data_IF_069116314552
#
_entry.id   IF_069116314552
#
_cell.length_a   1.000
_cell.length_b   1.000
_cell.length_c   1.000
_cell.angle_alpha   90.00
_cell.angle_beta   90.00
_cell.angle_gamma   90.00
#
_symmetry.space_group_name_H-M   'P 1'
#
loop_
_entity.id
_entity.type
_entity.pdbx_description
1 polymer ?
#
# COMPACT_ATOMS: atom_id res chain seq x y z
N UNK A 1 -27.17 -70.17 -33.75
CA UNK A 1 -28.44 -69.73 -33.03
C UNK A 1 -28.47 -69.39 -31.81
N UNK A 2 -28.38 -68.12 -31.91
CA UNK A 2 -27.83 -67.13 -30.77
C UNK A 2 -28.91 -66.73 -30.31
N UNK A 3 -29.04 -67.05 -29.06
CA UNK A 3 -30.38 -66.55 -28.35
C UNK A 3 -30.40 -65.08 -27.48
N UNK A 4 -30.87 -64.69 -27.61
CA UNK A 4 -31.35 -62.93 -26.97
C UNK A 4 -31.53 -63.94 -25.70
N UNK A 5 -30.62 -62.84 -24.81
CA UNK A 5 -30.80 -61.97 -23.56
C UNK A 5 -30.79 -61.10 -23.58
N UNK A 6 -31.99 -60.24 -23.57
CA UNK A 6 -32.03 -58.61 -23.30
C UNK A 6 -32.09 -58.60 -21.64
N UNK A 7 -30.75 -57.95 -21.22
CA UNK A 7 -30.15 -57.68 -19.93
C UNK A 7 -30.38 -55.92 -19.73
N UNK A 8 -31.95 -55.55 -20.12
CA UNK A 8 -32.38 -54.08 -19.92
C UNK A 8 -32.64 -53.58 -18.20
N UNK A 9 -31.51 -53.24 -17.34
CA UNK A 9 -31.71 -53.00 -16.28
C UNK A 9 -32.51 -51.43 -16.85
N UNK A 10 -34.05 -51.49 -16.47
CA UNK A 10 -34.72 -49.98 -17.04
C UNK A 10 -34.00 -48.90 -15.58
N UNK A 11 -33.48 -48.38 -16.12
CA UNK A 11 -32.85 -46.98 -15.69
C UNK A 11 -34.00 -45.93 -15.18
N UNK A 12 -34.44 -46.16 -14.24
CA UNK A 12 -34.67 -45.09 -13.22
C UNK A 12 -34.71 -44.90 -12.24
N UNK A 13 -33.11 -44.06 -12.59
CA UNK A 13 -31.86 -43.71 -11.59
C UNK A 13 -31.73 -42.29 -11.62
N UNK A 14 -33.10 -42.03 -12.27
CA UNK A 14 -32.96 -40.34 -12.57
C UNK A 14 -33.66 -39.23 -11.26
N UNK A 15 -34.71 -40.14 -10.37
CA UNK A 15 -34.99 -38.88 -9.13
C UNK A 15 -33.62 -38.94 -8.54
N UNK A 16 -32.39 -39.69 -8.13
CA UNK A 16 -31.32 -39.40 -7.73
C UNK A 16 -30.08 -37.87 -8.39
N UNK A 17 -30.37 -37.94 -9.61
CA UNK A 17 -29.50 -37.24 -10.50
C UNK A 17 -30.00 -35.74 -10.20
N UNK A 18 -31.63 -35.78 -10.18
CA UNK A 18 -32.17 -34.03 -10.05
C UNK A 18 -32.00 -33.94 -8.77
N UNK A 19 -32.05 -34.97 -7.75
CA UNK A 19 -32.12 -34.43 -6.29
C UNK A 19 -30.67 -34.14 -5.99
N UNK A 20 -29.51 -34.57 -6.60
CA UNK A 20 -28.10 -34.56 -6.70
C UNK A 20 -27.78 -33.32 -7.20
N UNK A 21 -28.19 -32.20 -8.49
CA UNK A 21 -28.36 -31.39 -9.05
C UNK A 21 -28.91 -30.53 -8.33
N UNK A 22 -30.34 -30.63 -8.06
CA UNK A 22 -30.53 -29.68 -7.03
C UNK A 22 -29.50 -29.36 -5.62
N UNK A 23 -29.19 -30.34 -5.05
CA UNK A 23 -28.62 -30.16 -4.00
C UNK A 23 -26.83 -29.59 -4.04
N UNK A 24 -26.73 -29.89 -5.44
CA UNK A 24 -25.06 -28.92 -6.08
C UNK A 24 -25.65 -27.63 -6.43
N UNK A 25 -26.99 -27.00 -7.12
CA UNK A 25 -27.06 -25.82 -6.79
C UNK A 25 -27.35 -24.79 -5.68
N UNK A 26 -27.46 -25.43 -4.54
CA UNK A 26 -27.36 -24.80 -3.15
C UNK A 26 -25.67 -25.13 -2.89
N UNK A 27 -25.29 -25.97 -3.35
CA UNK A 27 -23.72 -25.39 -2.84
C UNK A 27 -23.18 -24.57 -3.79
N UNK A 28 -23.34 -24.08 -4.68
CA UNK A 28 -22.94 -23.07 -5.73
C UNK A 28 -23.24 -21.98 -5.11
N UNK A 29 -24.15 -21.64 -4.63
CA UNK A 29 -24.54 -20.48 -3.95
C UNK A 29 -23.95 -19.60 -2.74
N UNK A 30 -22.94 -19.43 -2.99
CA UNK A 30 -22.07 -18.30 -2.43
C UNK A 30 -23.31 -16.94 -1.38
N UNK A 31 -23.27 -17.41 0.04
CA UNK A 31 -23.79 -16.81 1.07
C UNK A 31 -23.35 -15.09 1.31
N UNK A 32 -24.75 -14.58 0.38
CA UNK A 32 -24.07 -12.77 0.77
C UNK A 32 -23.72 -12.37 1.75
N UNK A 33 -22.55 -12.10 2.02
CA UNK A 33 -21.97 -11.14 3.25
C UNK A 33 -23.11 -10.84 4.14
N UNK A 34 -22.84 -11.57 5.39
CA UNK A 34 -24.19 -10.51 6.31
C UNK A 34 -23.45 -9.01 6.99
N UNK A 35 -24.42 -8.01 6.43
CA UNK A 35 -23.96 -7.23 7.61
C UNK A 35 -23.55 -7.44 8.78
N UNK A 36 -22.14 -6.70 9.11
CA UNK A 36 -22.01 -7.10 10.39
C UNK A 36 -23.06 -6.13 11.56
N UNK A 37 -23.30 -7.55 12.43
CA UNK A 37 -24.38 -6.47 13.38
C UNK A 37 -23.02 -5.94 14.67
N UNK A 38 -23.02 -4.48 14.43
CA UNK A 38 -22.90 -4.15 15.54
C UNK A 38 -23.48 -4.41 16.86
N UNK A 39 -22.78 -4.96 17.92
CA UNK A 39 -23.43 -5.29 18.89
C UNK A 39 -23.34 -4.11 20.25
N UNK A 40 -24.30 -3.11 20.31
CA UNK A 40 -24.24 -2.30 21.17
C UNK A 40 -23.97 -2.71 22.49
N UNK A 41 -23.30 -2.57 22.99
CA UNK A 41 -22.67 -2.26 24.67
C UNK A 41 -23.89 -1.45 25.25
N UNK A 42 -24.50 -2.27 26.59
CA UNK A 42 -24.56 -1.81 27.72
C UNK A 42 -25.96 -0.72 28.14
N UNK A 43 -26.82 -1.06 28.51
CA UNK A 43 -27.00 -0.44 29.13
C UNK A 43 -28.62 0.30 28.91
N UNK A 44 -29.60 0.05 28.92
CA UNK A 44 -31.25 1.13 28.69
C UNK A 44 -31.47 1.76 29.93
N UNK A 45 -31.96 3.24 29.01
CA UNK A 45 -33.54 3.52 29.67
C UNK A 45 -33.98 4.05 28.95
N UNK A 46 -35.34 4.18 27.97
CA UNK A 46 -35.88 4.18 27.47
C UNK A 46 -36.42 5.53 27.25
N UNK A 47 -37.55 5.51 25.99
CA UNK A 47 -38.29 6.51 25.25
C UNK A 47 -37.93 7.79 25.52
N UNK A 48 -38.27 8.78 24.23
CA UNK A 48 -38.99 8.36 22.70
C UNK A 48 -39.13 8.61 21.38
N UNK A 49 -38.68 8.20 20.55
CA UNK A 49 -39.02 8.22 19.18
C UNK A 49 -39.00 9.63 18.55
N UNK A 50 -37.76 9.62 17.58
CA UNK A 50 -38.52 10.36 15.93
C UNK A 50 -37.22 9.86 15.13
N UNK A 51 -37.35 8.22 14.20
CA UNK A 51 -36.81 8.49 13.52
C UNK A 51 -37.51 9.54 11.96
N UNK A 52 -36.40 10.24 11.76
CA UNK A 52 -36.98 10.66 9.83
C UNK A 52 -35.05 10.68 9.18
N UNK A 53 -34.59 9.56 8.32
CA UNK A 53 -34.08 9.65 6.79
C UNK A 53 -33.81 10.57 6.39
N UNK A 54 -32.67 11.03 5.69
CA UNK A 54 -32.64 11.14 4.17
C UNK A 54 -31.13 11.53 3.53
N UNK A 55 -30.65 10.58 2.88
CA UNK A 55 -29.38 10.03 2.69
C UNK A 55 -29.60 10.70 0.98
N UNK A 56 -28.65 11.46 0.11
CA UNK A 56 -29.07 12.25 -0.91
C UNK A 56 -29.29 11.58 -2.25
N UNK A 57 -29.89 12.42 -3.65
CA UNK A 57 -29.49 12.32 -4.70
C UNK A 57 -29.66 13.43 -5.62
N UNK A 58 -28.73 13.72 -6.63
CA UNK A 58 -29.41 14.15 -8.08
C UNK A 58 -30.85 15.00 -8.23
N UNK A 59 -30.18 16.06 -8.64
CA UNK A 59 -30.94 17.32 -8.83
C UNK A 59 -31.24 17.12 -10.81
N UNK A 60 -32.86 16.85 -11.05
CA UNK A 60 -32.97 17.03 -12.59
C UNK A 60 -34.55 17.50 -12.41
N UNK A 61 -34.96 18.01 -13.38
CA UNK A 61 -36.13 18.54 -13.94
C UNK A 61 -37.29 19.09 -12.65
N UNK A 62 -36.26 20.64 -11.78
CA UNK A 62 -36.92 21.76 -11.50
C UNK A 62 -37.73 21.28 -10.19
N UNK A 63 -37.16 20.51 -8.85
CA UNK A 63 -37.27 20.64 -7.82
C UNK A 63 -35.90 20.16 -7.09
N UNK A 64 -35.51 20.58 -6.14
CA UNK A 64 -34.51 20.61 -4.92
C UNK A 64 -35.33 20.59 -3.53
N UNK A 65 -35.45 19.04 -2.50
CA UNK A 65 -36.06 19.36 -1.71
C UNK A 65 -35.03 19.61 -0.43
N UNK A 66 -35.16 20.84 0.39
CA UNK A 66 -34.73 21.02 1.65
C UNK A 66 -35.60 21.00 2.59
N UNK A 67 -34.89 19.49 3.61
CA UNK A 67 -35.53 19.95 4.75
C UNK A 67 -35.09 20.94 5.84
N UNK A 68 -36.69 21.87 5.82
CA UNK A 68 -36.93 22.86 7.00
C UNK A 68 -36.67 22.35 8.45
N UNK A 69 -35.66 22.40 9.05
CA UNK A 69 -35.91 22.26 10.37
C UNK A 69 -35.79 23.44 11.32
N UNK A 70 -37.34 24.16 11.76
CA UNK A 70 -37.58 24.93 12.38
C UNK A 70 -38.13 24.11 13.82
N UNK A 71 -38.05 23.90 14.61
CA UNK A 71 -38.54 24.15 16.15
C UNK A 71 -37.86 25.11 17.25
N UNK A 72 -38.13 26.10 17.49
CA UNK A 72 -38.82 27.40 18.83
C UNK A 72 -38.47 27.07 19.72
N UNK A 73 -36.94 28.22 20.63
CA UNK A 73 -37.17 28.90 21.67
C UNK A 73 -37.82 28.34 23.14
N UNK A 74 -36.85 28.41 23.56
CA UNK A 74 -36.59 27.93 25.03
C UNK A 74 -35.49 29.43 25.19
N UNK A 75 -35.80 30.38 25.50
CA UNK A 75 -35.12 31.85 26.36
C UNK A 75 -34.53 31.31 27.83
N UNK A 76 -33.33 31.90 27.65
CA UNK A 76 -32.55 32.89 28.67
C UNK A 76 -30.78 32.52 28.91
N UNK A 77 -30.74 33.69 28.47
CA UNK A 77 -28.64 34.24 29.53
C UNK A 77 -27.82 33.00 29.03
N UNK A 78 -27.18 32.41 28.45
CA UNK A 78 -25.50 33.26 28.49
C UNK A 78 -25.05 32.92 27.28
N UNK A 79 -25.12 33.59 26.70
CA UNK A 79 -24.30 33.74 25.14
C UNK A 79 -23.15 34.25 25.73
N UNK A 80 -22.18 33.29 25.87
CA UNK A 80 -20.70 33.10 25.37
C UNK A 80 -20.52 32.45 24.42
N UNK A 81 -20.38 32.74 23.30
CA UNK A 81 -19.53 32.46 21.60
C UNK A 81 -18.22 31.38 22.35
N UNK A 82 -18.22 30.27 22.23
CA UNK A 82 -17.04 29.13 22.04
C UNK A 82 -17.22 29.16 20.86
N UNK A 83 -16.96 29.81 19.94
CA UNK A 83 -16.57 29.72 18.70
C UNK A 83 -15.20 29.05 18.57
N UNK A 84 -15.26 27.84 17.98
CA UNK A 84 -13.58 26.82 18.20
C UNK A 84 -13.48 28.06 16.71
N UNK A 85 -12.31 28.92 17.97
CA UNK A 85 -10.79 29.21 16.76
C UNK A 85 -10.36 27.91 16.52
N UNK A 86 -11.21 27.76 14.84
CA UNK A 86 -10.75 26.87 14.01
C UNK A 86 -9.68 27.80 13.13
N UNK A 87 -8.89 28.05 13.94
CA UNK A 87 -7.18 28.89 12.95
C UNK A 87 -6.98 28.04 11.86
N UNK A 88 -8.13 27.48 10.95
CA UNK A 88 -7.60 27.43 9.61
C UNK A 88 -6.42 27.73 9.28
N UNK A 89 -5.22 26.94 9.82
CA UNK A 89 -3.96 27.42 8.97
C UNK A 89 -4.36 26.90 7.45
N UNK A 90 -3.69 28.42 7.04
CA UNK A 90 -4.25 28.19 5.25
C UNK A 90 -2.96 27.77 4.85
N UNK A 91 -2.24 26.56 5.29
CA UNK A 91 -1.45 26.28 4.89
C UNK A 91 -1.48 25.80 2.97
N UNK A 92 -0.74 25.74 2.35
CA UNK A 92 -1.70 26.33 1.10
C UNK A 92 -1.60 24.68 0.32
N UNK A 93 -2.47 24.09 0.06
CA UNK A 93 -2.25 22.44 -0.05
C UNK A 93 -0.94 22.53 -1.47
N UNK A 94 -0.48 23.44 -1.87
CA UNK A 94 0.55 23.43 -3.09
C UNK A 94 1.52 23.18 -2.64
N UNK A 95 1.62 23.75 -0.89
CA UNK A 95 3.46 23.77 -0.45
C UNK A 95 3.50 22.95 -0.35
N UNK A 96 2.52 21.78 0.29
CA UNK A 96 2.71 20.54 0.98
C UNK A 96 2.92 19.39 -0.24
N UNK A 97 2.30 19.22 -1.07
CA UNK A 97 2.26 18.44 -2.05
C UNK A 97 3.94 18.98 -2.91
N UNK A 98 4.70 20.15 -2.65
CA UNK A 98 5.88 20.41 -3.28
C UNK A 98 6.70 19.79 -2.52
N UNK A 99 6.76 19.86 -1.08
CA UNK A 99 7.75 19.42 -0.33
C UNK A 99 7.54 17.46 -0.29
N UNK A 100 6.56 16.97 -0.91
CA UNK A 100 6.28 15.88 -0.72
C UNK A 100 7.29 15.29 -2.12
N UNK A 101 6.65 16.15 -3.60
CA UNK A 101 7.40 16.09 -4.60
C UNK A 101 8.47 15.95 -4.17
N UNK A 102 9.12 16.81 -3.63
CA UNK A 102 10.82 17.43 -3.61
C UNK A 102 11.37 15.43 -2.81
N UNK A 103 10.69 15.79 -1.54
CA UNK A 103 10.99 14.11 -1.12
C UNK A 103 11.35 13.19 -1.72
N UNK A 104 10.03 12.88 -2.82
CA UNK A 104 10.40 11.31 -3.27
C UNK A 104 11.40 11.73 -4.90
N UNK A 105 11.40 13.00 -5.31
CA UNK A 105 12.80 12.97 -6.40
C UNK A 105 13.95 12.62 -5.56
N UNK A 106 14.47 12.98 -4.30
CA UNK A 106 15.47 13.04 -3.77
C UNK A 106 15.41 11.19 -3.46
N UNK A 107 14.83 10.69 -3.04
CA UNK A 107 14.69 8.99 -2.70
C UNK A 107 14.75 8.64 -4.35
N UNK A 108 13.85 9.00 -5.21
CA UNK A 108 14.17 8.20 -5.96
C UNK A 108 15.75 8.20 -6.88
N UNK A 109 16.49 9.84 -6.38
CA UNK A 109 18.04 9.55 -6.82
C UNK A 109 18.66 8.52 -5.95
N UNK A 110 18.34 8.55 -5.05
CA UNK A 110 18.89 7.52 -3.67
C UNK A 110 18.85 6.29 -3.77
N UNK A 111 17.56 5.51 -4.45
CA UNK A 111 17.68 4.61 -5.03
C UNK A 111 17.95 4.31 -6.04
N UNK A 112 17.94 4.87 -7.07
CA UNK A 112 18.75 5.26 -8.36
C UNK A 112 20.61 4.83 -8.33
N UNK A 113 20.91 4.98 -6.81
CA UNK A 113 22.33 4.96 -6.58
C UNK A 113 22.44 3.75 -5.81
N UNK A 114 21.66 3.61 -5.15
CA UNK A 114 21.81 2.08 -4.39
C UNK A 114 21.93 1.45 -5.48
N UNK A 115 20.90 1.48 -6.22
CA UNK A 115 21.29 -0.07 -7.59
C UNK A 115 22.63 0.37 -8.36
N UNK A 116 23.34 0.94 -8.61
CA UNK A 116 24.66 1.76 -9.13
C UNK A 116 25.77 0.70 -7.99
N UNK A 117 25.53 1.05 -6.72
CA UNK A 117 26.29 0.68 -5.55
C UNK A 117 26.29 -1.45 -5.69
N UNK A 118 24.90 -1.67 -5.89
CA UNK A 118 24.70 -3.03 -5.83
C UNK A 118 25.73 -3.52 -7.43
N UNK A 119 25.22 -3.01 -8.22
CA UNK A 119 25.84 -3.22 -9.45
C UNK A 119 28.03 -3.21 -9.28
N UNK A 120 27.92 -2.28 -8.52
CA UNK A 120 29.93 -1.92 -8.31
C UNK A 120 29.77 -3.16 -7.41
N UNK A 121 29.27 -3.81 -6.41
CA UNK A 121 29.66 -4.84 -5.30
C UNK A 121 29.66 -6.53 -5.88
N UNK A 122 28.57 -6.34 -7.09
CA UNK A 122 28.35 -7.40 -7.49
C UNK A 122 29.33 -8.01 -9.02
N UNK A 123 30.02 -6.50 -9.43
CA UNK A 123 31.12 -6.61 -9.87
C UNK A 123 32.61 -6.50 -9.50
N UNK A 124 32.54 -6.00 -8.53
CA UNK A 124 33.87 -6.39 -7.30
C UNK A 124 34.07 -7.77 -7.09
N UNK A 125 33.17 -8.70 -6.45
CA UNK A 125 33.01 -10.38 -6.80
C UNK A 125 32.70 -11.10 -7.84
N UNK A 126 32.73 -10.46 -9.12
CA UNK A 126 32.63 -11.10 -10.00
C UNK A 126 33.68 -11.06 -10.62
N UNK A 127 34.36 -9.71 -10.18
CA UNK A 127 36.33 -9.88 -10.49
C UNK A 127 36.99 -10.86 -10.11
N UNK A 128 37.02 -10.81 -8.21
CA UNK A 128 37.47 -11.29 -7.47
C UNK A 128 37.29 -12.79 -7.33
N UNK A 129 36.01 -13.64 -7.59
CA UNK A 129 36.41 -15.60 -8.24
C UNK A 129 36.66 -15.18 -9.83
N UNK A 130 37.38 -14.37 -10.39
CA UNK A 130 37.49 -14.46 -11.83
C UNK A 130 36.49 -15.37 -12.82
N UNK A 131 34.91 -14.83 -12.50
CA UNK A 131 33.87 -15.62 -12.93
C UNK A 131 33.60 -14.00 -14.42
N UNK A 132 34.31 -13.11 -14.59
CA UNK A 132 34.43 -12.36 -15.30
C UNK A 132 36.09 -12.12 -16.11
N UNK A 133 36.04 -12.05 -16.89
CA UNK A 133 37.52 -11.77 -17.78
C UNK A 133 37.65 -10.13 -17.90
N UNK A 134 38.79 -9.28 -17.53
CA UNK A 134 39.06 -8.67 -17.55
C UNK A 134 39.87 -7.98 -19.08
N UNK A 135 39.79 -9.20 -19.77
CA UNK A 135 40.24 -8.84 -21.11
C UNK A 135 39.70 -8.30 -22.25
N UNK A 136 38.30 -8.80 -21.87
CA UNK A 136 36.56 -8.07 -22.57
C UNK A 136 36.89 -6.35 -22.55
N UNK A 137 37.09 -5.65 -23.21
CA UNK A 137 36.91 -3.98 -23.24
C UNK A 137 35.71 -3.90 -22.84
N UNK A 138 34.39 -4.31 -22.96
CA UNK A 138 33.27 -4.20 -22.39
C UNK A 138 33.52 -4.28 -21.07
N UNK A 139 33.46 -5.28 -20.42
CA UNK A 139 33.75 -5.89 -19.02
C UNK A 139 34.49 -4.71 -18.65
N UNK A 140 35.80 -4.53 -19.17
CA UNK A 140 37.04 -3.32 -18.49
C UNK A 140 36.04 -2.11 -18.17
N UNK A 141 35.52 -1.56 -18.93
CA UNK A 141 35.05 -0.21 -19.50
C UNK A 141 33.24 -0.38 -18.22
N UNK A 142 32.61 -1.37 -18.17
CA UNK A 142 31.50 -1.14 -17.37
C UNK A 142 32.25 -1.15 -15.87
N UNK A 143 33.81 -1.83 -15.47
CA UNK A 143 34.02 -2.08 -14.07
C UNK A 143 34.12 -0.71 -14.24
N UNK A 144 35.25 0.14 -14.76
CA UNK A 144 35.79 1.15 -14.84
C UNK A 144 34.47 2.58 -14.51
N UNK A 145 33.77 2.28 -15.34
CA UNK A 145 32.70 3.35 -15.18
C UNK A 145 31.69 2.74 -14.08
N UNK A 146 31.71 2.13 -13.07
CA UNK A 146 30.98 1.62 -11.97
C UNK A 146 31.86 2.06 -10.62
N UNK A 147 33.01 1.69 -10.74
CA UNK A 147 34.42 2.34 -9.81
C UNK A 147 34.45 3.52 -9.97
N UNK A 148 34.45 4.37 -10.94
CA UNK A 148 34.72 6.09 -11.22
C UNK A 148 33.23 6.34 -10.79
N UNK A 149 31.93 6.42 -10.32
CA UNK A 149 30.62 6.50 -9.70
C UNK A 149 31.01 6.38 -8.55
N UNK A 150 31.43 5.04 -7.83
CA UNK A 150 31.20 5.04 -6.51
C UNK A 150 32.57 5.30 -5.52
N UNK A 151 33.66 5.49 -6.52
CA UNK A 151 35.16 5.61 -5.92
C UNK A 151 35.17 7.71 -4.42
N UNK A 152 34.20 8.53 -4.91
CA UNK A 152 34.37 9.40 -4.36
C UNK A 152 33.74 9.21 -2.89
N UNK A 153 32.42 8.26 -2.58
CA UNK A 153 31.88 7.71 -1.68
C UNK A 153 32.41 6.69 -0.77
N UNK A 154 32.70 5.66 -1.42
CA UNK A 154 33.65 4.22 -1.13
C UNK A 154 35.31 4.72 -0.25
N UNK A 155 35.53 5.67 -0.68
CA UNK A 155 37.13 5.85 -0.71
C UNK A 155 37.47 6.43 0.61
N UNK A 156 36.75 6.86 0.99
CA UNK A 156 36.35 7.36 2.94
C UNK A 156 36.44 6.29 3.54
N UNK A 157 35.46 5.49 3.25
CA UNK A 157 34.54 4.39 4.03
C UNK A 157 36.07 2.87 4.13
N UNK A 158 36.68 2.87 2.54
CA UNK A 158 37.41 1.95 2.62
C UNK A 158 38.74 2.29 3.38
N UNK A 159 39.37 3.86 3.61
CA UNK A 159 40.20 3.93 4.25
C UNK A 159 39.97 4.03 5.94
N UNK A 160 38.84 3.48 6.56
CA UNK A 160 38.31 3.64 7.66
C UNK A 160 38.81 1.92 8.06
N UNK A 161 38.55 0.71 7.32
CA UNK A 161 38.29 -0.43 7.38
C UNK A 161 40.21 -1.34 7.36
N UNK A 162 40.14 -2.18 8.07
CA UNK A 162 41.59 -3.09 8.08
C UNK A 162 41.44 -3.88 6.50
N UNK A 163 42.22 -4.06 5.74
CA UNK A 163 42.23 -4.78 4.40
C UNK A 163 41.84 -6.24 4.49
N UNK A 164 40.48 -6.62 4.19
CA UNK A 164 40.08 -8.22 4.46
C UNK A 164 40.20 -8.83 3.47
N UNK A 165 41.70 -9.16 2.96
CA UNK A 165 42.60 -9.45 1.63
C UNK A 165 41.16 -9.99 0.46
N UNK A 166 41.16 -8.71 -0.53
CA UNK A 166 40.68 -8.91 -1.57
C UNK A 166 38.94 -8.79 -1.84
N UNK A 167 38.42 -8.61 -1.03
CA UNK A 167 36.93 -8.60 -0.55
C UNK A 167 36.53 -6.90 -0.32
N UNK A 168 36.27 -6.05 -1.31
CA UNK A 168 35.66 -5.02 -1.22
C UNK A 168 34.20 -4.89 0.11
N UNK A 169 34.59 -4.60 1.65
CA UNK A 169 32.99 -5.18 2.37
C UNK A 169 32.46 -3.39 2.02
N UNK A 170 33.03 -2.39 1.88
CA UNK A 170 32.95 -1.26 2.01
C UNK A 170 31.24 -0.93 1.30
N UNK A 171 30.82 -1.47 -0.10
CA UNK A 171 29.39 -1.26 -0.79
C UNK A 171 28.76 -1.89 0.05
N UNK A 172 29.14 -2.53 0.98
CA UNK A 172 27.50 -3.16 1.82
C UNK A 172 27.70 -2.05 3.10
N UNK A 173 28.16 -1.20 3.27
CA UNK A 173 28.42 -0.49 4.65
C UNK A 173 27.88 1.11 3.94
N UNK A 174 28.05 0.80 2.84
CA UNK A 174 27.37 2.35 2.11
C UNK A 174 26.22 2.03 2.33
N UNK A 175 25.38 1.09 1.34
CA UNK A 175 24.18 0.42 1.33
C UNK A 175 23.88 0.77 2.68
N UNK A 176 23.66 -0.34 3.54
CA UNK A 176 23.25 0.29 4.96
C UNK A 176 22.95 1.59 5.44
N UNK A 177 24.30 2.44 5.73
CA UNK A 177 24.33 3.85 5.62
C UNK A 177 22.86 5.12 4.79
N UNK A 178 23.04 4.14 3.53
CA UNK A 178 21.97 4.86 2.53
C UNK A 178 20.93 4.70 2.99
N UNK A 179 20.39 3.16 3.37
CA UNK A 179 18.77 2.57 3.82
C UNK A 179 18.92 3.16 5.10
N UNK A 180 19.66 3.43 6.24
CA UNK A 180 19.47 4.44 7.15
C UNK A 180 18.76 6.00 6.68
N UNK A 181 19.60 6.79 6.16
CA UNK A 181 19.26 8.24 5.64
C UNK A 181 18.10 8.15 5.02
N UNK A 182 17.33 7.14 4.16
CA UNK A 182 15.98 6.92 3.66
C UNK A 182 14.98 6.95 4.29
N UNK A 183 15.41 5.45 5.52
CA UNK A 183 14.39 5.55 6.28
C UNK A 183 13.93 6.69 7.19
N UNK A 184 15.26 7.32 7.89
CA UNK A 184 15.13 8.61 8.62
C UNK A 184 14.80 9.60 8.17
N UNK A 185 14.67 10.36 6.78
CA UNK A 185 14.17 11.00 6.09
C UNK A 185 12.70 10.75 5.97
N UNK A 186 12.32 9.35 5.73
CA UNK A 186 10.81 9.44 5.46
C UNK A 186 9.91 9.68 7.46
N UNK A 187 10.68 8.78 8.10
CA UNK A 187 9.97 8.74 9.39
C UNK A 187 10.51 9.87 10.11
N UNK A 188 11.44 10.28 10.00
CA UNK A 188 11.65 11.77 10.78
C UNK A 188 11.13 12.59 10.14
N UNK A 189 12.32 13.22 9.27
CA UNK A 189 12.32 14.89 8.48
C UNK A 189 10.78 15.12 7.62
N UNK A 190 10.21 13.86 7.17
CA UNK A 190 8.70 13.97 6.41
C UNK A 190 7.99 14.86 7.09
N UNK A 191 7.51 14.03 8.51
CA UNK A 191 6.27 14.46 9.30
C UNK A 191 6.85 15.59 10.48
N UNK A 192 8.10 16.01 10.47
CA UNK A 192 8.63 17.28 11.55
C UNK A 192 8.48 18.65 10.38
N UNK A 193 8.52 18.31 8.98
CA UNK A 193 8.69 19.77 7.85
C UNK A 193 7.06 19.63 7.17
N UNK A 194 5.75 18.55 7.44
CA UNK A 194 4.79 18.76 6.82
C UNK A 194 3.89 18.83 7.88
#
# INVERSE_FOLDING_TARGET
MTRKIFGGAEGDRTPDLVIANDALSQLSYSPTPLPKREVPSSGGRILETFTLSCQGRYCRNRACFGCSQNIKLRIHHRLHLFLPEATATSRPIVTEAFMIALFRTIDLALDIYTWIIIASAIFSWLYAFNVVNSSNRFVASVGEFLYKVTEPVLRPIRNLLPNLGGIDISPIILLLIIFFIRQFMWTTLLPILL
#
